data_IF_649305387338
#
_entry.id   IF_649305387338
#
_cell.length_a   1.000
_cell.length_b   1.000
_cell.length_c   1.000
_cell.angle_alpha   90.00
_cell.angle_beta   90.00
_cell.angle_gamma   90.00
#
_symmetry.space_group_name_H-M   'P 1'
#
loop_
_entity.id
_entity.type
_entity.pdbx_description
1 polymer ?
#
# COMPACT_ATOMS: atom_id res chain seq x y z
N UNK A 1 -70.67 -6.04 -11.40
CA UNK A 1 -70.13 -5.21 -11.62
C UNK A 1 -68.59 -5.74 -10.48
N UNK A 2 -66.92 -5.92 -11.20
CA UNK A 2 -66.12 -5.88 -10.25
C UNK A 2 -65.47 -4.65 -9.89
N UNK A 3 -64.62 -4.72 -9.12
CA UNK A 3 -63.59 -3.95 -8.30
C UNK A 3 -62.38 -3.72 -8.89
N UNK A 4 -62.31 -2.58 -9.78
CA UNK A 4 -60.64 -2.27 -9.62
C UNK A 4 -59.93 -2.17 -9.38
N UNK A 5 -58.58 -3.11 -8.80
CA UNK A 5 -57.49 -3.20 -8.30
C UNK A 5 -56.74 -1.52 -8.44
N UNK A 6 -56.31 -0.64 -7.64
CA UNK A 6 -55.09 0.53 -7.65
C UNK A 6 -54.03 -0.36 -7.88
N UNK A 7 -53.28 0.00 -9.49
CA UNK A 7 -51.74 -0.40 -9.14
C UNK A 7 -51.27 1.34 -8.66
N UNK A 8 -50.11 0.81 -8.16
CA UNK A 8 -49.24 1.88 -7.15
C UNK A 8 -48.28 1.89 -8.16
N UNK A 9 -48.13 2.58 -9.38
CA UNK A 9 -47.08 2.63 -9.60
C UNK A 9 -46.44 3.65 -9.69
N UNK A 10 -44.89 3.35 -9.14
CA UNK A 10 -44.11 3.83 -8.65
C UNK A 10 -43.69 5.09 -9.97
N UNK A 11 -43.73 6.00 -8.98
CA UNK A 11 -43.33 7.90 -9.96
C UNK A 11 -41.96 7.61 -10.29
N UNK A 12 -41.69 8.10 -12.06
CA UNK A 12 -41.04 8.19 -12.48
C UNK A 12 -39.80 10.04 -11.76
N UNK A 13 -40.40 10.00 -11.11
CA UNK A 13 -39.67 11.73 -10.52
C UNK A 13 -38.30 11.59 -9.74
N UNK A 14 -38.52 10.53 -8.53
CA UNK A 14 -37.31 10.43 -7.73
C UNK A 14 -35.85 10.35 -8.00
N UNK A 15 -35.39 10.12 -9.86
CA UNK A 15 -34.33 9.55 -9.77
C UNK A 15 -33.90 11.16 -10.72
N UNK A 16 -35.15 11.87 -10.68
CA UNK A 16 -34.29 13.40 -11.44
C UNK A 16 -34.05 14.44 -10.29
N UNK A 17 -34.17 14.01 -9.50
CA UNK A 17 -33.95 14.93 -8.07
C UNK A 17 -32.49 14.46 -7.54
N UNK A 18 -32.18 13.61 -8.34
CA UNK A 18 -30.42 13.02 -7.12
C UNK A 18 -28.90 13.94 -8.05
N UNK A 19 -28.40 13.96 -7.15
CA UNK A 19 -26.99 14.83 -7.58
C UNK A 19 -26.01 13.96 -8.70
N UNK A 20 -26.13 14.27 -9.80
CA UNK A 20 -25.44 13.18 -10.84
C UNK A 20 -23.52 13.92 -10.28
N UNK A 21 -23.55 12.78 -9.77
CA UNK A 21 -21.97 13.24 -9.87
C UNK A 21 -21.07 12.50 -10.28
N UNK A 22 -20.27 12.54 -11.57
CA UNK A 22 -18.66 12.02 -11.63
C UNK A 22 -17.59 11.99 -10.16
N UNK A 23 -17.63 12.35 -9.49
CA UNK A 23 -16.40 12.65 -8.53
C UNK A 23 -17.25 13.25 -7.28
N UNK A 24 -17.03 12.17 -6.07
CA UNK A 24 -17.82 12.85 -4.59
C UNK A 24 -16.09 12.83 -3.92
N UNK A 25 -16.06 13.47 -2.77
CA UNK A 25 -14.70 13.38 -1.80
C UNK A 25 -14.85 14.23 -0.99
N UNK A 26 -14.51 13.53 0.40
CA UNK A 26 -15.53 13.34 1.71
C UNK A 26 -13.83 13.62 2.48
N UNK A 27 -13.75 14.94 3.48
CA UNK A 27 -12.68 15.04 4.57
C UNK A 27 -13.21 15.96 5.56
N UNK A 28 -12.94 14.88 6.62
CA UNK A 28 -12.83 15.27 8.15
C UNK A 28 -14.73 15.75 8.46
N UNK A 29 -15.31 15.21 8.13
CA UNK A 29 -17.23 15.18 8.02
C UNK A 29 -17.47 13.80 8.61
N UNK A 30 -18.41 14.10 9.55
CA UNK A 30 -19.39 12.93 10.04
C UNK A 30 -20.47 12.19 9.18
N UNK A 31 -20.09 11.36 8.48
CA UNK A 31 -20.94 10.75 7.62
C UNK A 31 -22.77 10.66 8.14
N UNK A 32 -23.54 11.32 7.34
CA UNK A 32 -25.23 11.20 7.58
C UNK A 32 -25.97 10.31 6.00
N UNK A 33 -25.17 8.82 6.06
CA UNK A 33 -25.62 8.25 5.08
C UNK A 33 -27.09 8.30 4.56
N UNK A 34 -28.27 8.24 5.26
CA UNK A 34 -29.60 8.17 5.19
C UNK A 34 -29.90 9.36 3.62
N UNK A 35 -29.26 10.35 4.02
CA UNK A 35 -29.52 11.85 3.17
C UNK A 35 -28.09 11.56 1.88
N UNK A 36 -26.99 11.06 2.03
CA UNK A 36 -26.02 10.75 1.06
C UNK A 36 -26.94 9.54 -0.05
N UNK A 37 -27.37 8.51 0.84
CA UNK A 37 -28.30 7.71 -0.43
C UNK A 37 -29.38 8.21 -0.84
N UNK A 38 -29.94 9.15 -0.90
CA UNK A 38 -31.49 9.23 -0.93
C UNK A 38 -30.67 10.85 -2.09
N UNK A 39 -29.75 11.89 -1.96
CA UNK A 39 -29.16 12.52 -2.38
C UNK A 39 -28.48 12.42 -3.38
N UNK A 40 -27.45 11.71 -3.74
CA UNK A 40 -26.91 11.00 -4.79
C UNK A 40 -27.08 9.94 -5.74
N UNK A 41 -26.91 10.21 -7.18
CA UNK A 41 -26.62 8.98 -7.77
C UNK A 41 -25.83 8.43 -7.85
N UNK A 42 -25.46 7.09 -6.95
CA UNK A 42 -24.03 6.30 -6.86
C UNK A 42 -23.69 5.71 -7.61
N UNK A 43 -24.99 5.22 -9.20
CA UNK A 43 -24.60 4.67 -10.29
C UNK A 43 -23.53 5.17 -10.92
N UNK A 44 -23.45 6.68 -11.60
CA UNK A 44 -22.58 7.51 -11.93
C UNK A 44 -21.38 7.30 -11.64
N UNK A 45 -20.80 7.61 -10.64
CA UNK A 45 -19.73 7.82 -9.76
C UNK A 45 -18.43 6.73 -10.43
N UNK A 46 -17.45 7.97 -10.67
CA UNK A 46 -16.04 7.40 -10.77
C UNK A 46 -14.75 7.30 -10.00
N UNK A 47 -14.94 8.38 -8.87
CA UNK A 47 -14.25 8.92 -8.59
C UNK A 47 -14.84 8.68 -6.77
N UNK A 48 -14.44 8.22 -6.04
CA UNK A 48 -14.35 8.25 -4.41
C UNK A 48 -13.45 8.42 -3.25
N UNK A 49 -13.81 9.81 -2.86
CA UNK A 49 -12.50 9.78 -1.60
C UNK A 49 -13.07 10.22 -0.02
N UNK A 50 -12.86 9.48 0.54
CA UNK A 50 -12.99 9.92 1.85
C UNK A 50 -11.70 9.19 2.83
N UNK A 51 -12.04 10.35 3.37
CA UNK A 51 -10.89 10.92 4.28
C UNK A 51 -11.34 11.72 5.86
N UNK A 52 -10.78 10.60 6.90
CA UNK A 52 -10.64 11.27 8.06
C UNK A 52 -12.73 11.47 8.38
N UNK A 53 -13.28 11.00 7.77
CA UNK A 53 -15.19 10.68 8.35
C UNK A 53 -15.38 9.22 9.17
N UNK A 54 -16.21 10.24 10.09
CA UNK A 54 -17.03 9.36 10.76
C UNK A 54 -18.10 8.49 10.37
N UNK A 55 -18.59 7.36 10.81
CA UNK A 55 -19.45 6.97 10.04
C UNK A 55 -19.54 5.97 9.02
N UNK A 56 -18.41 6.03 8.51
CA UNK A 56 -17.82 5.67 7.17
C UNK A 56 -18.55 4.36 6.46
N UNK A 57 -18.43 3.35 7.69
CA UNK A 57 -18.91 1.93 7.74
C UNK A 57 -20.48 1.72 6.78
N UNK A 58 -21.32 2.84 7.80
CA UNK A 58 -22.85 2.94 7.96
C UNK A 58 -22.59 3.06 6.32
N UNK A 59 -22.26 3.58 5.70
CA UNK A 59 -22.07 4.37 4.12
C UNK A 59 -21.90 3.15 3.68
N UNK A 60 -20.71 2.44 3.69
CA UNK A 60 -20.12 0.92 2.81
C UNK A 60 -21.06 -0.26 3.08
N UNK A 61 -21.84 -0.29 4.11
CA UNK A 61 -22.86 -1.01 4.29
C UNK A 61 -24.03 -0.96 3.34
N UNK A 62 -25.08 0.76 3.39
CA UNK A 62 -25.97 1.10 2.62
C UNK A 62 -25.77 1.03 1.41
N UNK A 63 -24.29 0.90 0.53
CA UNK A 63 -23.76 1.33 -0.67
C UNK A 63 -23.85 -0.21 -1.15
N UNK A 64 -23.68 -1.11 -0.77
CA UNK A 64 -23.07 -2.63 -0.62
C UNK A 64 -24.80 -3.25 -0.51
N UNK A 65 -25.65 -2.80 -0.10
CA UNK A 65 -26.90 -3.54 0.18
C UNK A 65 -27.85 -2.50 -0.84
N UNK A 66 -27.71 -1.46 -1.46
CA UNK A 66 -28.41 -1.01 -1.98
C UNK A 66 -28.09 -1.45 -3.57
N UNK A 67 -26.54 -1.47 -3.73
CA UNK A 67 -26.23 -1.51 -5.15
C UNK A 67 -25.59 -3.00 -5.71
N UNK A 68 -25.29 -3.99 -4.96
CA UNK A 68 -25.19 -5.35 -5.28
C UNK A 68 -25.70 -6.34 -5.90
N UNK A 69 -25.67 -6.78 -7.14
CA UNK A 69 -25.94 -7.54 -8.16
C UNK A 69 -26.95 -8.40 -7.36
N UNK A 70 -28.77 -8.76 -7.75
CA UNK A 70 -29.72 -9.33 -7.04
C UNK A 70 -28.83 -11.13 -7.23
N UNK A 71 -29.41 -11.78 -5.99
CA UNK A 71 -28.71 -12.91 -5.64
C UNK A 71 -29.48 -13.69 -6.73
N UNK A 72 -30.40 -13.40 -7.49
CA UNK A 72 -31.61 -14.38 -8.49
C UNK A 72 -30.37 -14.39 -9.89
N UNK A 73 -29.87 -13.48 -9.91
CA UNK A 73 -28.71 -13.42 -11.20
C UNK A 73 -27.67 -14.45 -11.17
N UNK A 74 -27.38 -14.54 -9.81
CA UNK A 74 -25.91 -15.69 -9.41
C UNK A 74 -26.06 -17.24 -9.78
N UNK A 75 -27.61 -17.57 -10.01
CA UNK A 75 -27.73 -18.76 -9.68
C UNK A 75 -27.57 -19.37 -11.13
N UNK A 76 -27.14 -18.65 -12.22
CA UNK A 76 -27.55 -18.83 -13.70
C UNK A 76 -25.78 -19.25 -14.59
N UNK A 77 -24.90 -18.33 -13.91
CA UNK A 77 -23.53 -18.51 -14.54
C UNK A 77 -22.74 -17.78 -13.14
N UNK A 78 -21.36 -19.20 -13.81
CA UNK A 78 -20.24 -18.37 -12.83
C UNK A 78 -19.32 -17.29 -12.77
N UNK A 79 -19.71 -16.50 -14.05
CA UNK A 79 -19.47 -15.02 -13.68
C UNK A 79 -20.70 -14.27 -14.33
N UNK A 80 -20.88 -13.18 -13.03
CA UNK A 80 -22.12 -12.14 -13.55
C UNK A 80 -21.39 -11.20 -14.90
N UNK A 81 -22.20 -11.13 -15.50
CA UNK A 81 -21.50 -9.85 -16.84
C UNK A 81 -21.29 -8.32 -15.78
N UNK A 82 -20.26 -7.69 -16.58
CA UNK A 82 -20.27 -6.10 -15.84
C UNK A 82 -21.61 -5.50 -15.87
N UNK A 83 -22.34 -5.80 -16.75
CA UNK A 83 -23.99 -5.24 -16.61
C UNK A 83 -24.53 -5.52 -14.89
N UNK A 84 -24.62 -6.36 -14.69
CA UNK A 84 -25.34 -6.87 -13.20
C UNK A 84 -25.16 -5.82 -12.09
N UNK A 85 -23.53 -4.95 -12.35
CA UNK A 85 -23.36 -4.40 -11.11
C UNK A 85 -23.08 -2.70 -11.98
N UNK A 86 -24.73 -2.03 -11.11
CA UNK A 86 -24.71 -0.42 -11.17
C UNK A 86 -23.40 0.29 -10.98
N UNK A 87 -22.09 0.34 -10.19
CA UNK A 87 -20.98 1.33 -10.31
C UNK A 87 -20.33 0.90 -11.23
N UNK A 88 -20.25 2.38 -11.63
CA UNK A 88 -18.90 2.84 -12.52
C UNK A 88 -17.50 3.32 -11.81
N UNK A 89 -17.63 2.65 -10.40
CA UNK A 89 -16.45 3.06 -9.78
C UNK A 89 -14.92 2.53 -10.19
N UNK A 90 -14.17 3.95 -10.66
CA UNK A 90 -13.02 3.12 -11.20
C UNK A 90 -11.94 3.96 -9.88
N UNK A 91 -11.84 5.03 -9.28
CA UNK A 91 -10.75 5.45 -8.44
C UNK A 91 -11.51 5.47 -6.64
N UNK A 92 -10.65 4.88 -6.04
CA UNK A 92 -11.16 4.74 -4.36
C UNK A 92 -10.34 5.30 -3.78
N UNK A 93 -10.04 6.18 -2.68
CA UNK A 93 -9.30 6.68 -1.83
C UNK A 93 -10.06 6.74 -0.26
N UNK A 94 -9.20 5.75 0.85
CA UNK A 94 -10.04 6.02 2.21
C UNK A 94 -8.22 5.58 2.79
N UNK A 95 -8.75 6.55 3.68
CA UNK A 95 -7.86 6.37 4.80
C UNK A 95 -8.20 5.43 6.47
N UNK A 96 -9.55 5.05 5.88
CA UNK A 96 -10.57 4.14 6.96
C UNK A 96 -10.92 3.15 6.25
N UNK A 97 -10.07 1.80 6.38
CA UNK A 97 -10.35 0.43 5.64
C UNK A 97 -11.01 -0.31 6.68
N UNK A 98 -12.20 -0.49 6.59
CA UNK A 98 -13.19 -1.52 7.17
C UNK A 98 -13.44 -2.81 6.40
N UNK A 99 -14.14 -3.81 7.03
CA UNK A 99 -14.58 -5.35 6.66
C UNK A 99 -15.73 -4.90 6.06
N UNK A 100 -16.68 -3.53 6.24
CA UNK A 100 -17.51 -3.65 5.06
C UNK A 100 -17.37 -2.75 3.68
N UNK A 101 -16.03 -1.88 3.70
CA UNK A 101 -16.09 -1.63 2.46
C UNK A 101 -15.09 -2.72 1.66
N UNK A 102 -14.27 -3.79 2.51
CA UNK A 102 -13.81 -4.84 1.72
C UNK A 102 -14.60 -5.38 0.69
N UNK A 103 -16.05 -5.53 1.49
CA UNK A 103 -17.57 -6.36 1.71
C UNK A 103 -18.17 -5.43 -0.11
N UNK A 104 -17.98 -4.02 0.08
CA UNK A 104 -18.53 -3.36 -0.69
C UNK A 104 -17.73 -4.15 -2.24
N UNK A 105 -16.34 -3.55 -2.30
CA UNK A 105 -15.40 -3.78 -3.39
C UNK A 105 -15.59 -5.51 -3.28
N UNK A 106 -15.90 -6.54 -2.98
CA UNK A 106 -16.17 -7.86 -3.41
C UNK A 106 -17.67 -7.86 -3.64
N UNK A 107 -18.47 -7.54 -3.58
CA UNK A 107 -19.85 -7.66 -4.12
C UNK A 107 -20.86 -6.51 -4.78
N UNK A 108 -20.09 -5.45 -5.01
CA UNK A 108 -21.07 -4.27 -5.45
C UNK A 108 -20.52 -3.80 -6.67
N UNK A 109 -18.88 -4.07 -6.62
CA UNK A 109 -17.66 -3.37 -7.66
C UNK A 109 -17.45 -4.38 -8.63
N UNK A 110 -18.06 -4.49 -9.87
CA UNK A 110 -17.91 -5.32 -10.97
C UNK A 110 -16.03 -5.83 -11.43
N UNK A 111 -15.91 -6.58 -10.89
CA UNK A 111 -14.00 -7.42 -11.56
C UNK A 111 -13.66 -6.61 -12.40
N UNK A 112 -12.23 -6.58 -12.26
CA UNK A 112 -11.24 -5.59 -13.79
C UNK A 112 -12.27 -4.05 -14.07
N UNK A 113 -12.88 -3.55 -13.45
CA UNK A 113 -13.38 -2.08 -13.30
C UNK A 113 -12.23 -0.83 -12.41
N UNK A 114 -12.03 -1.62 -11.14
CA UNK A 114 -11.26 -0.27 -10.48
C UNK A 114 -9.90 -0.25 -11.26
N UNK A 115 -9.22 1.27 -11.59
CA UNK A 115 -8.01 1.87 -12.19
C UNK A 115 -7.22 2.12 -10.99
N UNK A 116 -7.86 2.71 -9.90
CA UNK A 116 -7.08 2.99 -8.90
C UNK A 116 -7.54 3.04 -7.63
N UNK A 117 -6.32 2.11 -6.35
CA UNK A 117 -6.57 2.51 -5.31
C UNK A 117 -5.91 3.03 -4.14
N UNK A 118 -6.30 3.71 -3.17
CA UNK A 118 -5.71 4.49 -1.77
C UNK A 118 -5.87 3.94 -0.70
N UNK A 119 -5.31 2.87 -0.13
CA UNK A 119 -5.68 2.18 1.40
C UNK A 119 -3.97 2.93 1.97
N UNK A 120 -4.82 3.74 2.69
CA UNK A 120 -3.58 4.71 3.71
C UNK A 120 -4.15 4.89 4.91
N UNK A 121 -3.87 4.21 5.52
CA UNK A 121 -4.18 4.20 7.33
C UNK A 121 -3.77 5.53 8.03
N UNK A 122 -5.21 6.47 8.00
CA UNK A 122 -5.30 7.57 9.25
C UNK A 122 -4.59 7.27 10.72
N UNK A 123 -3.76 8.10 10.76
CA UNK A 123 -3.73 8.15 12.78
C UNK A 123 -4.57 7.53 13.62
N UNK A 124 -5.70 8.10 13.58
CA UNK A 124 -6.78 7.78 14.26
C UNK A 124 -7.80 6.62 14.40
N UNK A 125 -7.27 5.94 13.15
CA UNK A 125 -8.26 4.63 12.99
C UNK A 125 -6.85 3.48 13.03
N UNK A 126 -7.72 2.12 13.41
CA UNK A 126 -6.94 1.32 13.50
C UNK A 126 -7.73 -0.02 12.60
N UNK A 127 -7.75 -0.03 11.28
CA UNK A 127 -7.83 -1.13 10.46
C UNK A 127 -7.68 -2.91 11.11
N UNK A 128 -9.09 -3.87 11.18
CA UNK A 128 -9.10 -4.93 11.38
C UNK A 128 -9.22 -5.86 10.30
N UNK A 129 -8.75 -5.20 9.02
CA UNK A 129 -8.86 -5.69 8.12
C UNK A 129 -7.11 -6.15 7.15
N UNK A 130 -6.84 -7.49 7.20
CA UNK A 130 -5.62 -7.83 6.78
C UNK A 130 -5.60 -7.56 5.38
N UNK A 131 -4.10 -8.25 4.93
CA UNK A 131 -3.41 -7.88 3.80
C UNK A 131 -3.83 -8.64 3.03
N UNK A 132 -4.66 -10.45 3.30
CA UNK A 132 -4.79 -11.47 2.67
C UNK A 132 -6.52 -11.11 1.74
N UNK A 133 -7.29 -10.44 2.80
CA UNK A 133 -8.35 -9.72 2.36
C UNK A 133 -8.31 -8.85 1.31
N UNK A 134 -7.36 -7.82 1.01
CA UNK A 134 -6.99 -6.59 0.20
C UNK A 134 -6.83 -7.60 -0.50
N UNK A 135 -5.72 -8.36 -0.54
CA UNK A 135 -4.91 -9.26 -2.01
C UNK A 135 -6.17 -10.38 -2.58
N UNK A 136 -6.69 -10.53 -2.18
CA UNK A 136 -7.67 -11.34 -2.42
C UNK A 136 -9.32 -10.49 -3.30
N UNK A 137 -9.91 -9.59 -2.53
CA UNK A 137 -10.65 -8.88 -2.86
C UNK A 137 -10.55 -7.61 -3.77
N UNK A 138 -9.04 -6.82 -3.41
CA UNK A 138 -8.82 -6.00 -4.37
C UNK A 138 -8.17 -6.07 -5.63
N UNK A 139 -6.47 -6.90 -5.12
CA UNK A 139 -5.97 -7.24 -6.10
C UNK A 139 -6.23 -8.39 -7.23
N UNK A 140 -6.21 -9.39 -6.68
CA UNK A 140 -7.00 -10.94 -7.65
C UNK A 140 -7.90 -10.37 -8.42
N UNK A 141 -8.92 -9.79 -7.30
CA UNK A 141 -10.11 -8.85 -8.50
C UNK A 141 -10.16 -8.22 -9.36
N UNK A 142 -9.30 -6.99 -9.35
CA UNK A 142 -8.77 -6.05 -10.17
C UNK A 142 -7.79 -6.37 -11.37
N UNK A 143 -7.01 -7.71 -11.39
CA UNK A 143 -5.58 -7.54 -11.43
C UNK A 143 -6.06 -6.83 -13.25
N UNK A 144 -6.77 -6.77 -13.92
CA UNK A 144 -6.31 -6.11 -15.28
C UNK A 144 -7.01 -5.31 -15.39
N UNK A 145 -7.50 -4.07 -14.94
CA UNK A 145 -7.61 -3.22 -14.39
C UNK A 145 -6.96 -2.01 -13.44
N UNK A 146 -6.30 -2.51 -12.47
CA UNK A 146 -5.53 -1.58 -11.57
C UNK A 146 -4.36 -0.75 -12.52
N UNK A 147 -4.36 0.33 -12.47
CA UNK A 147 -3.00 1.30 -12.84
C UNK A 147 -2.57 1.20 -11.65
N UNK A 148 -2.99 2.04 -10.35
CA UNK A 148 -2.44 2.91 -9.39
C UNK A 148 -2.34 1.94 -8.40
N UNK A 149 -1.60 1.53 -7.18
CA UNK A 149 -2.09 1.15 -5.94
C UNK A 149 -1.33 1.60 -4.97
N UNK A 150 -1.48 1.62 -3.88
CA UNK A 150 -0.88 2.51 -3.00
C UNK A 150 -1.50 2.08 -1.48
N UNK A 151 -1.10 0.57 -1.06
CA UNK A 151 -1.25 0.34 0.42
C UNK A 151 -0.02 0.74 1.63
N UNK A 152 -0.13 1.59 2.36
CA UNK A 152 0.29 2.16 3.39
C UNK A 152 -0.54 2.48 4.65
N UNK A 153 0.06 1.72 5.39
CA UNK A 153 -0.36 1.56 7.08
C UNK A 153 0.94 1.90 7.64
N UNK A 154 1.67 2.90 7.05
CA UNK A 154 2.85 3.23 7.59
C UNK A 154 2.01 5.07 8.99
N UNK A 155 2.12 4.67 10.24
CA UNK A 155 1.87 5.52 10.81
C UNK A 155 3.10 6.79 10.54
N UNK A 156 3.21 7.51 9.76
CA UNK A 156 4.00 8.60 9.88
C UNK A 156 4.43 9.73 10.78
N UNK A 157 5.45 9.48 11.65
CA UNK A 157 5.87 10.21 12.65
C UNK A 157 5.95 9.54 14.03
N UNK A 158 5.72 8.48 14.16
CA UNK A 158 5.27 7.94 15.44
C UNK A 158 6.61 7.41 15.43
N UNK A 159 7.40 7.12 16.62
CA UNK A 159 8.60 6.80 16.85
C UNK A 159 8.56 5.31 16.60
N UNK A 160 9.47 4.48 16.18
CA UNK A 160 8.59 3.07 15.73
C UNK A 160 9.17 2.48 17.70
N UNK A 161 7.81 2.13 18.08
CA UNK A 161 7.75 1.20 19.44
C UNK A 161 8.85 0.05 18.99
N UNK A 162 9.38 -0.56 20.22
CA UNK A 162 9.80 -1.69 19.78
C UNK A 162 8.88 -3.18 19.66
N UNK A 163 8.04 -3.00 19.84
CA UNK A 163 6.70 -3.97 19.67
C UNK A 163 6.09 -3.74 18.31
N UNK A 164 6.71 -4.74 17.40
CA UNK A 164 6.18 -4.93 15.93
C UNK A 164 5.62 -4.04 15.53
N UNK A 165 5.71 -3.12 15.14
CA UNK A 165 4.90 -1.87 14.60
C UNK A 165 3.85 -2.28 13.58
N UNK A 166 2.64 -1.84 14.08
CA UNK A 166 1.15 -2.01 13.09
C UNK A 166 1.27 -2.10 11.39
N UNK A 167 2.37 -1.17 10.88
CA UNK A 167 2.71 -1.58 9.64
C UNK A 167 2.81 -3.15 9.26
N UNK A 168 3.37 -3.63 9.68
CA UNK A 168 3.30 -5.09 9.38
C UNK A 168 1.87 -5.77 9.00
N UNK A 169 1.17 -5.47 9.53
CA UNK A 169 0.01 -6.34 9.09
C UNK A 169 -0.50 -5.79 7.90
N UNK A 170 -0.24 -4.59 7.09
CA UNK A 170 -0.28 -4.39 5.78
C UNK A 170 1.22 -4.73 5.05
N UNK A 171 1.62 -5.93 5.15
CA UNK A 171 3.43 -6.23 4.32
C UNK A 171 2.64 -7.03 3.46
N UNK A 172 2.85 -7.16 1.98
CA UNK A 172 2.14 -8.19 1.31
C UNK A 172 3.10 -9.51 1.56
N UNK A 173 2.47 -10.22 1.84
CA UNK A 173 2.95 -11.80 2.04
C UNK A 173 3.69 -12.01 0.52
N UNK A 174 4.74 -13.49 0.61
CA UNK A 174 5.47 -13.58 -0.60
C UNK A 174 4.46 -14.53 -1.61
N UNK A 175 3.42 -14.95 -1.36
CA UNK A 175 2.70 -14.89 -2.42
C UNK A 175 2.00 -14.05 -2.75
N UNK A 176 1.64 -12.60 -2.64
CA UNK A 176 1.10 -11.61 -3.53
C UNK A 176 1.81 -10.92 -3.66
N UNK A 177 2.95 -10.77 -3.33
CA UNK A 177 4.18 -10.16 -3.74
C UNK A 177 4.75 -10.84 -4.98
N UNK A 178 4.48 -12.27 -5.31
CA UNK A 178 5.40 -13.24 -6.13
C UNK A 178 3.73 -12.80 -7.24
N UNK A 179 2.39 -12.34 -6.96
CA UNK A 179 1.47 -11.82 -7.86
C UNK A 179 1.09 -11.08 -8.73
N UNK A 180 1.70 -9.98 -8.06
CA UNK A 180 1.63 -8.37 -8.01
C UNK A 180 2.98 -8.65 -8.67
N UNK A 181 4.58 -8.80 -8.92
CA UNK A 181 5.53 -9.09 -9.45
C UNK A 181 5.43 -10.33 -10.77
N UNK A 182 4.32 -10.97 -10.78
CA UNK A 182 4.17 -12.32 -12.06
C UNK A 182 3.89 -11.59 -13.38
N UNK A 183 3.89 -10.21 -13.40
CA UNK A 183 3.23 -9.62 -14.95
C UNK A 183 1.50 -9.84 -15.26
N UNK A 184 0.94 -10.64 -14.12
CA UNK A 184 -0.19 -10.82 -14.10
C UNK A 184 -1.09 -9.71 -14.04
N UNK A 185 -0.55 -8.11 -13.46
CA UNK A 185 -1.53 -7.00 -13.71
C UNK A 185 -0.88 -6.71 -14.75
N UNK A 186 -0.77 -6.16 -15.96
CA UNK A 186 -0.74 -5.76 -17.34
C UNK A 186 -0.91 -4.28 -16.88
N UNK A 187 -1.81 -3.54 -16.45
CA UNK A 187 -2.20 -2.62 -16.59
C UNK A 187 -1.17 -1.33 -15.53
N UNK A 188 -0.58 -1.85 -14.75
CA UNK A 188 -0.11 -1.17 -13.01
C UNK A 188 1.03 -0.63 -13.31
N UNK A 189 1.18 0.87 -13.15
CA UNK A 189 2.03 1.91 -13.44
C UNK A 189 2.68 2.47 -11.96
N UNK A 190 2.18 2.34 -11.01
CA UNK A 190 2.54 2.74 -9.99
C UNK A 190 1.93 1.93 -8.48
N UNK A 191 3.11 1.33 -7.60
CA UNK A 191 2.85 1.06 -7.06
C UNK A 191 3.72 1.14 -5.65
N UNK A 192 2.58 1.08 -4.44
CA UNK A 192 3.08 1.72 -3.24
C UNK A 192 2.51 0.21 -2.41
N UNK A 193 3.70 -0.32 -1.31
CA UNK A 193 3.41 -1.37 -0.80
C UNK A 193 4.38 -0.96 0.35
N UNK A 194 3.96 -2.04 1.52
CA UNK A 194 4.87 -2.40 2.54
C UNK A 194 5.63 -3.90 2.10
N UNK A 195 7.09 -4.24 2.72
CA UNK A 195 7.07 -5.50 1.84
C UNK A 195 8.40 -5.79 2.96
N UNK A 196 8.62 -7.21 3.50
CA UNK A 196 9.45 -7.67 4.11
C UNK A 196 10.54 -7.81 3.70
N UNK A 197 12.18 -7.38 4.24
CA UNK A 197 13.82 -7.33 3.79
C UNK A 197 13.65 -8.57 3.53
N UNK A 198 13.38 -9.89 3.96
CA UNK A 198 13.55 -11.45 3.25
C UNK A 198 13.03 -11.69 1.90
N UNK A 199 12.05 -10.49 1.39
CA UNK A 199 11.63 -10.18 0.21
C UNK A 199 11.96 -9.81 -0.76
N UNK A 200 12.99 -8.60 -0.48
CA UNK A 200 13.66 -7.74 -1.12
C UNK A 200 14.49 -8.17 -1.96
N UNK A 201 15.35 -9.26 -2.12
CA UNK A 201 15.77 -10.10 -3.37
C UNK A 201 15.24 -10.56 -4.28
N UNK A 202 14.18 -11.16 -3.71
CA UNK A 202 12.87 -11.72 -4.78
C UNK A 202 12.26 -11.28 -4.98
N UNK A 203 11.89 -10.06 -4.76
CA UNK A 203 11.39 -8.41 -5.93
C UNK A 203 12.14 -8.22 -6.73
N UNK A 204 13.61 -7.77 -6.36
CA UNK A 204 14.66 -7.25 -7.41
C UNK A 204 14.66 -7.99 -8.28
N UNK A 205 14.66 -9.33 -8.37
CA UNK A 205 14.55 -10.56 -9.37
C UNK A 205 13.30 -10.59 -10.13
N UNK A 206 12.35 -9.71 -9.80
CA UNK A 206 11.34 -9.98 -10.69
C UNK A 206 10.95 -8.51 -11.15
N UNK A 207 11.32 -7.31 -11.04
CA UNK A 207 11.35 -6.43 -11.50
C UNK A 207 11.26 -6.37 -12.27
N UNK A 208 12.04 -6.54 -13.57
CA UNK A 208 12.11 -6.43 -14.99
C UNK A 208 10.53 -7.04 -15.55
N UNK A 209 9.92 -7.88 -14.98
CA UNK A 209 8.37 -8.70 -15.26
C UNK A 209 7.74 -7.14 -15.17
N UNK A 210 7.56 -6.28 -14.51
CA UNK A 210 6.97 -5.20 -14.24
C UNK A 210 7.30 -3.69 -15.10
N UNK A 211 7.17 -4.27 -16.45
CA UNK A 211 8.16 -3.12 -17.60
C UNK A 211 7.12 -1.93 -17.36
N UNK A 212 5.88 -2.03 -17.68
CA UNK A 212 4.97 -0.85 -17.61
C UNK A 212 4.95 0.39 -16.16
N UNK A 213 5.65 -0.26 -14.90
CA UNK A 213 5.94 0.24 -13.77
C UNK A 213 6.15 1.65 -14.00
N UNK A 214 5.99 2.51 -13.66
CA UNK A 214 6.85 4.48 -13.84
C UNK A 214 6.91 4.80 -12.03
N UNK A 215 6.14 4.40 -11.24
CA UNK A 215 6.92 4.77 -9.55
C UNK A 215 6.70 3.30 -9.13
N UNK A 216 7.35 3.63 -8.23
CA UNK A 216 7.62 2.71 -6.81
C UNK A 216 7.82 2.93 -5.68
N UNK A 217 6.94 3.39 -4.37
CA UNK A 217 6.95 3.47 -3.21
C UNK A 217 6.99 2.74 -2.51
N UNK A 218 8.02 2.36 -1.18
CA UNK A 218 8.31 1.68 -0.22
C UNK A 218 8.29 2.40 1.02
N UNK A 219 7.15 2.48 1.40
CA UNK A 219 6.35 3.19 2.88
C UNK A 219 7.03 2.52 4.02
N UNK A 220 7.31 1.25 4.47
CA UNK A 220 8.06 0.42 5.22
C UNK A 220 9.24 -0.26 4.65
N UNK A 221 10.39 -0.57 4.87
CA UNK A 221 11.22 -1.53 4.87
C UNK A 221 11.75 -1.17 6.25
N UNK A 222 11.67 -2.35 7.24
CA UNK A 222 12.28 -2.24 8.70
C UNK A 222 13.29 -3.36 8.48
N UNK A 223 14.28 -2.38 8.76
CA UNK A 223 15.67 -3.05 8.81
C UNK A 223 16.52 -2.89 9.75
N UNK A 224 17.45 -3.08 11.08
CA UNK A 224 17.93 -2.48 11.81
C UNK A 224 19.52 -2.85 11.80
N UNK A 225 20.06 -2.93 10.58
CA UNK A 225 21.25 -3.85 10.32
C UNK A 225 21.86 -2.55 9.31
N UNK A 226 20.67 -1.82 8.58
CA UNK A 226 21.13 -1.21 7.33
C UNK A 226 21.39 0.56 8.09
N UNK A 227 22.23 0.94 7.75
CA UNK A 227 22.62 2.63 8.25
C UNK A 227 22.31 3.48 7.62
N UNK A 228 23.10 4.13 7.88
CA UNK A 228 22.07 5.96 7.96
C UNK A 228 21.67 6.37 5.99
N UNK A 229 22.53 5.52 5.29
CA UNK A 229 22.15 5.83 3.62
C UNK A 229 21.12 4.92 3.39
N UNK A 230 20.51 4.08 4.16
CA UNK A 230 19.64 2.47 3.68
C UNK A 230 19.39 3.18 1.83
N UNK A 231 18.20 4.37 2.24
CA UNK A 231 17.55 4.54 1.02
C UNK A 231 18.35 4.69 -0.13
N UNK A 232 19.32 5.42 -0.21
CA UNK A 232 20.40 5.30 -1.36
C UNK A 232 21.16 4.56 -1.55
N UNK A 233 21.30 3.24 -0.97
CA UNK A 233 21.92 1.89 -1.18
C UNK A 233 20.57 1.46 -2.01
N UNK A 234 19.35 0.79 -1.38
CA UNK A 234 18.22 0.62 -1.83
C UNK A 234 17.91 0.95 -3.32
N UNK A 235 18.02 2.25 -3.59
CA UNK A 235 17.68 2.62 -4.82
C UNK A 235 18.47 2.57 -5.64
N UNK A 236 20.24 2.36 -5.40
CA UNK A 236 20.66 1.91 -6.31
C UNK A 236 20.87 0.35 -6.79
N UNK A 237 20.47 -0.52 -5.73
CA UNK A 237 20.42 -1.83 -6.55
C UNK A 237 19.04 -2.03 -7.54
N UNK A 238 18.06 -0.88 -7.15
CA UNK A 238 17.17 -1.13 -8.34
C UNK A 238 17.81 -0.39 -9.71
N UNK A 239 18.65 0.53 -9.48
CA UNK A 239 18.86 1.93 -10.61
C UNK A 239 20.12 0.60 -11.43
N UNK A 240 20.90 -0.27 -10.29
CA UNK A 240 21.60 -1.33 -11.51
C UNK A 240 20.56 -2.27 -11.98
N UNK A 241 19.25 -2.37 -12.27
CA UNK A 241 18.46 -3.42 -12.57
C UNK A 241 18.03 -2.98 -13.91
N UNK A 242 17.60 -1.32 -13.65
CA UNK A 242 17.18 -0.39 -14.95
C UNK A 242 18.11 -0.29 -15.78
N UNK A 243 19.17 0.14 -15.41
CA UNK A 243 20.63 0.20 -16.37
C UNK A 243 20.81 -1.01 -16.94
N UNK A 244 20.75 -2.60 -17.04
CA UNK A 244 20.97 -3.71 -17.17
C UNK A 244 19.55 -3.77 -18.30
N UNK A 245 18.58 -3.54 -17.91
CA UNK A 245 16.90 -3.76 -18.65
C UNK A 245 16.46 -2.69 -18.92
N UNK A 246 16.66 -2.04 -20.25
CA UNK A 246 16.21 -0.57 -20.38
C UNK A 246 14.67 -0.36 -21.16
N UNK A 247 14.36 -1.97 -20.74
CA UNK A 247 12.81 -2.13 -21.18
C UNK A 247 11.80 -1.78 -20.01
N UNK A 248 12.24 -1.39 -18.88
CA UNK A 248 12.02 -1.37 -17.27
C UNK A 248 12.06 0.42 -17.55
N UNK A 249 10.56 0.93 -17.42
CA UNK A 249 9.96 2.05 -17.52
C UNK A 249 10.29 2.99 -16.40
N UNK A 250 10.67 2.39 -15.12
CA UNK A 250 10.50 3.00 -13.48
C UNK A 250 11.50 4.30 -13.89
N UNK A 251 10.32 5.62 -13.67
CA UNK A 251 10.85 6.79 -13.07
C UNK A 251 11.24 7.44 -11.82
N UNK A 252 10.19 7.10 -11.11
CA UNK A 252 10.38 7.04 -9.51
C UNK A 252 10.39 6.31 -8.64
N UNK A 253 11.20 6.41 -6.95
CA UNK A 253 11.53 5.49 -6.46
C UNK A 253 11.40 6.16 -5.09
N UNK A 254 10.31 6.05 -4.33
CA UNK A 254 10.04 6.43 -2.94
C UNK A 254 10.44 5.46 -2.33
N UNK A 255 10.91 5.48 -1.13
CA UNK A 255 11.77 4.80 0.02
C UNK A 255 11.42 5.76 1.18
N UNK A 256 10.41 5.28 1.84
CA UNK A 256 9.77 5.88 3.11
C UNK A 256 9.32 7.43 2.75
N UNK A 257 10.46 8.03 3.27
CA UNK A 257 10.41 10.01 3.40
C UNK A 257 11.33 10.50 2.12
N UNK A 258 12.32 9.43 1.47
CA UNK A 258 12.97 9.91 0.29
C UNK A 258 12.24 9.70 -1.33
N UNK A 259 12.39 10.74 -2.08
CA UNK A 259 11.83 10.23 -3.21
C UNK A 259 13.58 10.02 -4.33
N UNK A 260 14.00 10.01 -5.24
CA UNK A 260 14.50 9.51 -6.21
C UNK A 260 14.23 9.53 -7.38
N UNK A 261 14.28 10.30 -8.67
CA UNK A 261 14.52 10.70 -9.54
C UNK A 261 15.34 9.61 -10.39
N UNK A 262 14.75 8.50 -11.42
CA UNK A 262 15.76 8.03 -12.36
C UNK A 262 16.16 8.41 -13.90
N UNK A 263 16.65 9.72 -13.76
CA UNK A 263 17.25 10.15 -15.31
C UNK A 263 18.05 9.62 -16.30
N UNK A 264 17.10 9.35 -17.56
CA UNK A 264 17.98 9.01 -18.78
C UNK A 264 18.98 10.10 -19.38
N UNK A 265 20.32 9.83 -18.98
CA UNK A 265 21.13 10.85 -19.68
C UNK A 265 21.36 10.67 -21.14
N UNK A 266 20.59 11.21 -22.30
CA UNK A 266 20.93 10.65 -23.33
C UNK A 266 22.20 10.94 -24.21
N UNK A 267 22.90 9.81 -24.45
CA UNK A 267 24.26 9.30 -24.08
C UNK A 267 24.78 10.61 -25.51
N UNK A 268 24.14 11.54 -25.89
CA UNK A 268 24.66 12.54 -26.80
C UNK A 268 25.28 13.70 -25.64
N UNK A 269 25.12 13.87 -24.27
CA UNK A 269 25.45 14.81 -23.82
C UNK A 269 27.13 14.55 -22.59
N UNK A 270 26.90 13.20 -23.07
CA UNK A 270 28.23 13.27 -22.28
C UNK A 270 29.47 14.09 -22.68
N UNK A 271 29.49 14.97 -23.75
CA UNK A 271 30.41 16.12 -24.18
C UNK A 271 30.84 17.43 -23.33
N UNK A 272 28.78 17.61 -22.46
CA UNK A 272 28.93 18.11 -22.01
C UNK A 272 29.55 18.22 -20.35
N UNK A 273 29.34 17.55 -19.52
CA UNK A 273 29.78 16.90 -18.98
C UNK A 273 31.35 17.65 -17.76
N UNK A 274 32.10 17.73 -18.99
CA UNK A 274 33.30 18.13 -18.40
C UNK A 274 32.84 19.76 -17.78
N UNK A 275 32.00 20.37 -18.32
CA UNK A 275 31.40 21.89 -17.79
C UNK A 275 31.04 21.44 -16.71
N UNK A 276 30.36 20.91 -16.13
CA UNK A 276 29.89 20.72 -14.64
C UNK A 276 30.28 19.84 -13.33
N UNK A 277 32.13 19.64 -13.51
CA UNK A 277 33.04 19.36 -12.49
C UNK A 277 33.46 20.35 -11.14
N UNK A 278 32.72 21.89 -11.95
CA UNK A 278 32.99 22.67 -10.71
C UNK A 278 32.03 23.40 -10.03
N UNK A 279 30.42 22.22 -10.12
CA UNK A 279 29.64 22.60 -8.94
C UNK A 279 30.32 22.30 -7.95
N UNK A 280 29.69 23.17 -6.18
CA UNK A 280 30.11 23.26 -4.97
C UNK A 280 29.56 22.41 -4.26
N UNK A 281 28.95 21.28 -4.68
CA UNK A 281 28.61 19.82 -4.21
C UNK A 281 29.31 18.71 -3.79
N UNK A 282 30.51 18.89 -4.96
CA UNK A 282 31.36 17.92 -4.92
C UNK A 282 33.07 18.25 -4.25
N UNK A 283 32.79 18.54 -2.85
CA UNK A 283 34.15 18.77 -2.02
C UNK A 283 34.51 17.61 -1.78
N UNK A 284 35.13 16.71 -2.46
CA UNK A 284 36.32 15.63 -1.76
C UNK A 284 37.01 16.30 -1.20
N UNK A 285 36.97 16.06 0.61
CA UNK A 285 38.10 16.82 1.45
C UNK A 285 38.83 15.77 1.58
N UNK A 286 40.03 15.68 0.46
CA UNK A 286 41.08 15.05 0.62
C UNK A 286 42.07 16.69 1.11
N UNK A 287 42.58 16.53 2.42
CA UNK A 287 43.27 17.69 2.85
C UNK A 287 44.68 17.14 3.40
N UNK A 288 45.72 16.55 2.54
CA UNK A 288 46.91 16.73 2.89
C UNK A 288 47.72 18.40 2.11
N UNK A 289 48.17 18.71 3.35
CA UNK A 289 49.39 19.38 3.53
C UNK A 289 49.99 20.06 4.66
N UNK A 290 51.49 18.94 5.27
CA UNK A 290 52.26 18.92 5.72
C UNK A 290 52.57 20.52 5.86
N UNK A 291 53.16 20.85 7.35
CA UNK A 291 54.39 21.05 7.94
C UNK A 291 55.03 21.00 9.06
N UNK A 292 56.57 21.48 8.74
CA UNK A 292 57.41 20.71 9.12
C UNK A 292 57.87 20.67 10.52
N UNK A 293 58.78 20.21 11.06
CA UNK A 293 59.81 20.43 12.06
C UNK A 293 60.20 20.38 13.79
N UNK A 294 60.86 19.42 14.20
CA UNK A 294 62.01 19.33 15.29
C UNK A 294 61.24 19.20 16.69
N UNK A 295 61.74 17.78 16.84
CA UNK A 295 62.56 17.24 18.02
C UNK A 295 62.39 16.40 19.22
N UNK A 296 63.08 15.17 18.93
CA UNK A 296 62.99 13.10 19.72
C UNK A 296 63.71 13.76 20.92
N UNK A 297 63.71 12.95 21.58
CA UNK A 297 63.51 11.48 21.44
C UNK A 297 63.14 10.63 22.80
N UNK A 298 62.45 9.67 22.85
CA UNK A 298 62.86 8.44 23.98
C UNK A 298 61.42 8.31 24.68
N UNK A 299 61.16 6.78 24.10
CA UNK A 299 61.13 5.24 24.95
C UNK A 299 60.29 4.20 24.65
N UNK A 300 60.98 3.02 24.81
CA UNK A 300 61.18 2.02 24.66
C UNK A 300 59.96 1.32 25.59
N UNK A 301 59.41 0.21 25.20
CA UNK A 301 58.76 -0.68 25.97
C UNK A 301 57.57 -1.15 25.13
N UNK A 302 58.09 -2.85 24.43
CA UNK A 302 58.24 -4.01 24.25
C UNK A 302 57.02 -4.83 24.96
N UNK A 303 56.08 -5.60 24.51
CA UNK A 303 55.46 -7.24 24.90
C UNK A 303 53.96 -6.87 25.34
N UNK A 304 53.38 -8.19 24.51
CA UNK A 304 52.27 -9.08 25.82
C UNK A 304 51.78 -9.82 25.04
N UNK A 305 51.48 -10.80 24.10
CA UNK A 305 50.56 -12.07 23.89
C UNK A 305 50.66 -12.21 25.15
N UNK A 306 49.01 -12.71 24.90
CA UNK A 306 48.53 -14.01 25.49
C UNK A 306 46.83 -14.39 24.78
N UNK A 307 46.55 -15.34 24.22
CA UNK A 307 45.71 -16.16 23.97
C UNK A 307 44.64 -16.57 25.24
N UNK A 308 43.44 -16.91 25.43
CA UNK A 308 42.47 -18.11 25.96
C UNK A 308 41.27 -18.18 25.25
N UNK A 309 41.08 -19.30 24.42
CA UNK A 309 40.39 -20.09 24.35
C UNK A 309 39.15 -20.33 25.60
N UNK A 310 38.09 -20.40 25.14
CA UNK A 310 36.69 -20.90 26.17
C UNK A 310 35.84 -21.16 25.69
N UNK A 311 35.26 -22.62 25.04
CA UNK A 311 34.08 -23.04 24.70
C UNK A 311 33.04 -23.44 25.99
N UNK A 312 31.90 -23.00 26.27
CA UNK A 312 31.02 -23.93 26.38
C UNK A 312 29.94 -23.44 25.90
N UNK A 313 28.93 -24.67 24.83
CA UNK A 313 28.11 -24.65 24.30
C UNK A 313 26.81 -25.31 25.90
N UNK A 314 25.64 -24.43 25.90
CA UNK A 314 24.29 -25.39 26.35
C UNK A 314 23.07 -24.91 25.83
N UNK A 315 22.33 -26.18 24.97
CA UNK A 315 20.87 -25.87 24.46
C UNK A 315 19.71 -25.73 25.37
N UNK A 316 18.91 -24.90 25.16
CA UNK A 316 17.41 -24.57 25.86
C UNK A 316 16.22 -24.68 24.16
N UNK A 317 16.24 -25.90 24.12
CA UNK A 317 14.86 -25.71 23.41
C UNK A 317 13.67 -25.99 24.20
N UNK A 318 12.71 -25.12 24.47
CA UNK A 318 11.81 -25.50 24.71
C UNK A 318 10.22 -24.79 23.61
N UNK A 319 9.66 -25.46 22.86
CA UNK A 319 8.37 -24.71 21.97
C UNK A 319 7.26 -24.66 22.95
N UNK A 320 6.18 -24.02 22.89
CA UNK A 320 4.91 -23.99 23.44
C UNK A 320 3.79 -24.15 23.87
N UNK A 321 2.97 -24.32 24.30
CA UNK A 321 1.46 -24.79 23.96
C UNK A 321 0.98 -24.62 25.81
N UNK A 322 -0.05 -23.18 25.64
CA UNK A 322 -1.42 -23.70 26.52
C UNK A 322 -1.98 -21.86 26.54
N UNK A 323 -2.92 -21.76 25.25
CA UNK A 323 -4.42 -21.94 25.50
C UNK A 323 -4.92 -20.96 27.01
N UNK A 324 -5.52 -19.76 26.53
CA UNK A 324 -6.25 -18.67 27.50
C UNK A 324 -7.54 -19.21 26.94
N UNK A 325 -8.40 -20.02 27.50
CA UNK A 325 -9.74 -19.98 27.38
C UNK A 325 -10.27 -19.03 28.01
N UNK A 326 -10.82 -17.82 28.02
CA UNK A 326 -11.54 -16.57 27.81
C UNK A 326 -12.84 -17.10 28.47
N UNK A 327 -13.53 -16.42 29.85
CA UNK A 327 -14.83 -16.86 30.95
C UNK A 327 -15.60 -15.86 30.32
N UNK A 328 -16.65 -16.33 30.41
CA UNK A 328 -17.97 -15.67 30.02
C UNK A 328 -18.32 -15.37 31.64
N UNK A 329 -18.64 -14.35 32.30
CA UNK A 329 -18.91 -13.48 33.19
C UNK A 329 -20.81 -12.59 32.64
N UNK A 330 -21.41 -13.22 32.94
CA UNK A 330 -22.95 -12.68 32.91
C UNK A 330 -23.28 -11.17 33.84
N UNK A 331 -24.31 -10.70 32.69
CA UNK A 331 -25.34 -9.33 33.54
C UNK A 331 -25.84 -9.84 34.07
N UNK A 332 -26.08 -9.58 35.16
CA UNK A 332 -27.42 -9.48 36.46
C UNK A 332 -28.16 -7.99 36.04
N UNK A 333 -29.32 -7.83 35.65
CA UNK A 333 -30.02 -7.10 36.47
C UNK A 333 -31.37 -7.05 35.87
N UNK A 334 -32.80 -7.51 35.91
CA UNK A 334 -33.79 -6.76 36.81
C UNK A 334 -35.17 -7.31 36.80
N UNK A 335 -35.67 -6.98 37.91
CA UNK A 335 -36.76 -6.99 38.51
C UNK A 335 -38.21 -6.42 37.37
#
# INVERSE_FOLDING_TARGET
MPLATGHSGSTPTEKEDRLQLETFELENVVIYTPLLIKAIDWTRLSTLTILHCEEHESLWRALRRNYSPSESSRQGSETLGQDAYPFKLKHLHTDRVSTYLMLFLKEAIAPNTLESIYLQEGRSYTTVVSIEAIYKHVLRRHRGSLRKVLLDRSRRGETVSINHGHWRDWMLPREALAFVTSGKMPQLRELGIGMDRRDWHFFLQRLPRLANLRALYLPNMFDPTLGRNKHRELALQILDIITLRPEIQLCYIGIEHKCFEILETPVNDKMDRELYRDSPWYSETDSDDVDDHTNGPDSESISGEDDNDGDDDDDFHTNPHVILELDEDTDEDSE
#
